data_IF_835757183812
#
_entry.id   IF_835757183812
#
_cell.length_a   1.000
_cell.length_b   1.000
_cell.length_c   1.000
_cell.angle_alpha   90.00
_cell.angle_beta   90.00
_cell.angle_gamma   90.00
#
_symmetry.space_group_name_H-M   'P 1'
#
loop_
_entity.id
_entity.type
_entity.pdbx_description
1 polymer ?
#
# COMPACT_ATOMS: atom_id res chain seq x y z
N UNK A 1 58.70 2.26 37.76
CA UNK A 1 57.94 3.48 36.90
C UNK A 1 56.04 3.19 36.77
N UNK A 2 55.65 3.62 37.97
CA UNK A 2 53.79 3.74 37.93
C UNK A 2 53.53 4.20 36.57
N UNK A 3 52.28 4.31 35.94
CA UNK A 3 51.03 3.64 36.73
C UNK A 3 49.93 4.97 36.35
N UNK A 4 48.85 4.56 35.88
CA UNK A 4 47.45 5.14 35.50
C UNK A 4 46.67 5.91 36.71
N UNK A 5 46.03 7.22 36.29
CA UNK A 5 45.85 7.86 37.78
C UNK A 5 44.12 7.62 37.53
N UNK A 6 43.32 7.34 38.78
CA UNK A 6 41.44 7.46 38.25
C UNK A 6 40.71 8.54 38.40
N UNK A 7 39.34 8.65 38.61
CA UNK A 7 38.50 9.62 38.12
C UNK A 7 38.49 10.31 39.24
N UNK A 8 37.93 11.58 39.76
CA UNK A 8 37.52 12.90 40.42
C UNK A 8 35.90 12.63 40.81
N UNK A 9 35.53 12.71 41.82
CA UNK A 9 34.08 12.71 42.74
C UNK A 9 34.52 14.32 43.17
N UNK A 10 32.69 15.16 42.91
CA UNK A 10 33.13 16.00 43.51
C UNK A 10 31.71 16.17 44.59
N UNK A 11 31.98 16.85 45.73
CA UNK A 11 30.63 16.28 47.02
C UNK A 11 29.55 16.85 46.92
N UNK A 12 28.18 16.24 47.64
CA UNK A 12 27.32 16.90 47.97
C UNK A 12 26.97 17.77 48.60
N UNK A 13 25.71 19.19 48.49
CA UNK A 13 25.89 19.56 50.24
C UNK A 13 24.00 19.34 50.23
N UNK A 14 22.82 19.86 51.24
CA UNK A 14 22.23 18.88 51.50
C UNK A 14 20.54 18.96 51.44
N UNK A 15 20.11 18.00 51.91
CA UNK A 15 18.22 17.93 52.02
C UNK A 15 17.49 19.54 52.59
N UNK A 16 16.81 19.87 52.31
CA UNK A 16 16.27 20.69 53.39
C UNK A 16 14.22 21.02 52.43
N UNK A 17 13.45 20.98 52.44
CA UNK A 17 12.22 21.52 53.12
C UNK A 17 11.14 21.62 51.58
N UNK A 18 10.14 21.47 51.44
CA UNK A 18 8.85 21.42 50.76
C UNK A 18 7.88 23.20 51.13
N UNK A 19 7.34 22.87 49.66
CA UNK A 19 5.81 23.93 50.24
C UNK A 19 4.89 23.38 49.77
N UNK A 20 3.33 23.81 49.88
CA UNK A 20 2.47 22.98 50.12
C UNK A 20 1.56 22.52 48.81
N UNK A 21 0.52 21.67 48.72
CA UNK A 21 -1.00 21.97 48.25
C UNK A 21 -1.79 22.75 47.83
N UNK A 22 -2.10 22.78 46.65
CA UNK A 22 -3.35 23.67 46.48
C UNK A 22 -3.97 22.97 45.08
N UNK A 23 -5.17 22.21 45.40
CA UNK A 23 -6.10 21.92 44.30
C UNK A 23 -7.24 23.34 44.21
N UNK A 24 -7.85 23.10 43.09
CA UNK A 24 -8.93 24.31 42.89
C UNK A 24 -10.26 22.48 41.95
N UNK A 25 -11.19 22.52 42.04
CA UNK A 25 -12.54 21.38 41.75
C UNK A 25 -12.66 21.39 40.76
N UNK A 26 -13.38 20.05 40.66
CA UNK A 26 -14.37 19.60 39.39
C UNK A 26 -15.32 20.09 39.38
N UNK A 27 -16.26 20.43 38.68
CA UNK A 27 -17.64 21.33 38.44
C UNK A 27 -18.48 20.26 37.39
N UNK A 28 -18.93 19.64 38.17
CA UNK A 28 -20.14 18.76 37.24
C UNK A 28 -21.38 19.80 36.52
N UNK A 29 -22.04 19.96 35.50
CA UNK A 29 -23.30 20.47 34.99
C UNK A 29 -24.52 19.25 34.80
N UNK A 30 -25.40 19.47 35.85
CA UNK A 30 -26.38 18.72 36.02
C UNK A 30 -27.59 17.82 34.12
N UNK A 31 -28.28 17.03 34.31
CA UNK A 31 -29.27 16.50 33.73
C UNK A 31 -30.14 17.35 33.93
N UNK A 32 -30.42 17.96 32.10
CA UNK A 32 -31.77 18.49 32.19
C UNK A 32 -32.13 18.35 30.78
N UNK A 33 -33.64 17.62 30.99
CA UNK A 33 -34.47 17.34 29.87
C UNK A 33 -34.45 17.97 28.52
N UNK A 34 -35.51 16.96 27.69
CA UNK A 34 -35.27 17.22 26.04
C UNK A 34 -36.78 18.19 25.75
N UNK A 35 -36.49 18.91 25.12
CA UNK A 35 -37.34 19.62 24.12
C UNK A 35 -38.53 19.17 22.92
N UNK A 36 -39.50 19.53 22.27
CA UNK A 36 -40.43 18.68 22.20
C UNK A 36 -40.53 19.00 20.51
N UNK A 37 -41.18 17.88 20.15
CA UNK A 37 -41.69 17.11 18.37
C UNK A 37 -42.40 18.62 18.14
N UNK A 38 -42.43 18.89 16.84
CA UNK A 38 -43.04 19.79 16.40
C UNK A 38 -42.88 19.83 15.09
N UNK A 39 -43.59 19.68 13.68
CA UNK A 39 -44.38 20.09 12.75
C UNK A 39 -43.38 20.57 11.61
N UNK A 40 -44.05 20.09 10.42
CA UNK A 40 -43.98 20.05 9.16
C UNK A 40 -44.80 21.12 7.97
N UNK A 41 -43.92 22.03 7.77
CA UNK A 41 -44.96 22.75 6.94
C UNK A 41 -44.80 22.32 5.75
N UNK A 42 -45.43 22.99 3.83
CA UNK A 42 -45.78 21.78 3.10
C UNK A 42 -45.17 21.96 1.53
N UNK A 43 -45.49 21.15 0.72
CA UNK A 43 -45.10 20.84 -0.35
C UNK A 43 -45.75 22.30 -1.32
N UNK A 44 -45.10 22.77 -2.05
CA UNK A 44 -45.86 23.70 -3.16
C UNK A 44 -45.49 24.47 -4.37
N UNK A 45 -45.37 24.05 -5.70
CA UNK A 45 -45.36 25.06 -6.73
C UNK A 45 -44.77 25.50 -7.58
N UNK A 46 -44.03 24.87 -8.72
CA UNK A 46 -43.58 25.61 -9.92
C UNK A 46 -44.78 26.14 -10.55
N UNK A 47 -44.41 27.20 -11.13
CA UNK A 47 -44.14 27.17 -12.94
C UNK A 47 -43.17 28.54 -13.54
N UNK A 48 -42.96 28.77 -14.52
CA UNK A 48 -42.67 27.85 -15.65
C UNK A 48 -41.54 28.43 -16.72
N UNK A 49 -40.83 28.45 -18.23
CA UNK A 49 -39.76 28.45 -18.60
C UNK A 49 -39.71 29.89 -19.64
N UNK A 50 -39.06 30.46 -19.64
CA UNK A 50 -38.46 31.58 -20.92
C UNK A 50 -36.92 31.31 -20.78
N UNK A 51 -36.42 31.56 -21.91
CA UNK A 51 -36.86 31.88 -23.36
C UNK A 51 -35.68 33.03 -23.95
N UNK A 52 -34.49 32.62 -24.08
CA UNK A 52 -33.40 33.82 -25.05
C UNK A 52 -32.33 32.68 -25.52
N UNK A 53 -32.22 31.74 -26.42
CA UNK A 53 -31.85 32.71 -27.90
C UNK A 53 -30.29 33.27 -27.26
N UNK A 54 -29.41 32.93 -28.10
CA UNK A 54 -27.61 32.99 -28.46
C UNK A 54 -27.34 32.32 -29.42
N UNK A 55 -27.71 32.74 -30.76
CA UNK A 55 -27.27 32.39 -31.93
C UNK A 55 -25.29 32.57 -31.96
N UNK A 56 -24.72 31.65 -32.33
CA UNK A 56 -23.35 31.75 -33.15
C UNK A 56 -23.10 30.57 -34.25
N UNK A 57 -23.14 31.40 -35.56
CA UNK A 57 -22.91 30.07 -36.58
C UNK A 57 -21.56 29.31 -36.51
N UNK A 58 -21.31 28.24 -37.14
CA UNK A 58 -20.13 27.47 -37.71
C UNK A 58 -20.35 26.76 -38.96
N UNK A 59 -19.88 27.16 -40.16
CA UNK A 59 -19.64 26.45 -41.25
C UNK A 59 -19.64 24.89 -41.38
N UNK A 60 -20.53 24.56 -42.82
CA UNK A 60 -20.34 23.47 -43.41
C UNK A 60 -18.93 22.93 -43.95
N UNK A 61 -18.45 21.73 -43.80
CA UNK A 61 -18.10 20.64 -44.09
C UNK A 61 -18.36 19.79 -44.36
N UNK A 62 -18.66 19.12 -46.06
CA UNK A 62 -19.36 18.07 -46.45
C UNK A 62 -18.42 16.73 -46.39
N UNK A 63 -18.65 15.44 -45.75
CA UNK A 63 -18.77 14.32 -46.94
C UNK A 63 -19.29 13.55 -46.35
N UNK A 64 -20.19 12.33 -47.31
CA UNK A 64 -21.63 11.94 -47.12
C UNK A 64 -21.12 10.16 -46.07
N UNK A 65 -22.16 9.76 -45.81
CA UNK A 65 -21.70 7.57 -45.55
C UNK A 65 -21.88 7.33 -46.56
N UNK A 66 -21.41 5.61 -46.50
CA UNK A 66 -21.37 4.67 -47.60
C UNK A 66 -22.89 3.61 -46.78
N UNK A 67 -23.55 3.50 -47.94
CA UNK A 67 -24.84 2.76 -47.45
C UNK A 67 -24.44 1.12 -47.73
N UNK A 68 -25.30 0.92 -46.96
CA UNK A 68 -24.65 -0.76 -46.39
C UNK A 68 -25.55 -1.95 -47.96
N UNK A 69 -25.22 -2.59 -48.01
CA UNK A 69 -25.71 -4.21 -48.44
C UNK A 69 -25.81 -5.43 -48.02
N UNK A 70 -27.18 -5.87 -47.60
CA UNK A 70 -27.61 -7.27 -48.08
C UNK A 70 -27.70 -7.87 -49.11
N UNK A 71 -26.89 -9.10 -49.05
CA UNK A 71 -28.11 -10.36 -48.34
C UNK A 71 -27.22 -11.53 -48.56
N UNK A 72 -28.19 -13.18 -48.87
CA UNK A 72 -29.39 -13.63 -48.04
C UNK A 72 -29.13 -14.25 -46.99
N UNK A 73 -30.67 -14.77 -46.43
CA UNK A 73 -30.65 -16.03 -45.25
C UNK A 73 -31.14 -17.46 -46.30
N UNK A 74 -30.25 -18.03 -45.61
CA UNK A 74 -30.79 -20.10 -46.06
C UNK A 74 -30.20 -21.02 -45.41
N UNK A 75 -30.32 -21.65 -43.93
CA UNK A 75 -29.46 -22.51 -43.85
C UNK A 75 -30.20 -23.03 -42.30
N UNK A 76 -30.59 -24.41 -42.13
CA UNK A 76 -31.82 -24.97 -41.04
C UNK A 76 -31.06 -24.92 -39.75
N UNK A 77 -31.31 -24.81 -38.66
CA UNK A 77 -30.82 -24.85 -37.34
C UNK A 77 -30.58 -26.77 -36.55
N UNK A 78 -29.54 -26.66 -36.51
CA UNK A 78 -29.37 -28.27 -35.65
C UNK A 78 -29.87 -28.67 -34.62
N UNK A 79 -30.27 -30.04 -34.81
CA UNK A 79 -31.33 -30.95 -33.73
C UNK A 79 -31.47 -30.70 -32.52
N UNK A 80 -32.02 -30.29 -31.78
CA UNK A 80 -32.39 -30.66 -29.91
C UNK A 80 -31.87 -32.26 -29.50
N UNK A 81 -31.01 -32.31 -29.28
CA UNK A 81 -31.07 -33.83 -28.70
C UNK A 81 -31.96 -33.96 -27.27
N UNK A 82 -32.98 -34.85 -27.57
CA UNK A 82 -34.20 -35.33 -26.68
C UNK A 82 -33.03 -35.50 -25.32
N UNK A 83 -33.62 -35.56 -24.15
CA UNK A 83 -33.01 -35.89 -22.77
C UNK A 83 -33.61 -37.13 -22.75
N UNK A 84 -32.87 -37.83 -22.97
CA UNK A 84 -33.66 -39.59 -22.39
C UNK A 84 -33.43 -39.88 -21.42
N UNK A 85 -34.50 -41.01 -20.61
CA UNK A 85 -34.55 -41.04 -19.12
C UNK A 85 -33.82 -42.06 -19.26
N UNK A 86 -33.08 -42.98 -17.90
CA UNK A 86 -32.36 -43.65 -17.73
C UNK A 86 -33.51 -44.96 -17.26
N UNK A 87 -33.00 -46.11 -17.30
CA UNK A 87 -34.24 -46.87 -17.04
C UNK A 87 -33.96 -47.75 -15.58
N UNK A 88 -35.28 -48.20 -15.11
CA UNK A 88 -35.24 -48.45 -13.24
C UNK A 88 -34.54 -49.90 -13.24
N UNK A 89 -33.38 -49.93 -12.15
CA UNK A 89 -32.16 -51.49 -12.00
C UNK A 89 -32.27 -51.03 -10.79
N UNK A 90 -32.82 -52.25 -9.62
CA UNK A 90 -32.26 -52.81 -8.80
C UNK A 90 -31.59 -52.15 -7.88
N UNK A 91 -31.56 -52.25 -6.96
CA UNK A 91 -30.78 -51.73 -5.64
C UNK A 91 -30.33 -53.20 -5.27
N UNK A 92 -28.78 -53.51 -4.96
CA UNK A 92 -28.31 -55.01 -3.69
C UNK A 92 -28.75 -54.47 -2.75
N UNK A 93 -28.96 -55.66 -1.88
CA UNK A 93 -29.04 -54.90 -0.26
C UNK A 93 -27.82 -54.68 0.45
N UNK A 94 -27.67 -54.07 1.56
CA UNK A 94 -26.46 -53.98 2.42
C UNK A 94 -26.74 -55.25 3.27
N UNK A 95 -25.61 -55.70 3.50
CA UNK A 95 -25.42 -56.66 4.69
C UNK A 95 -24.73 -56.09 5.69
N UNK A 96 -25.51 -56.54 7.16
CA UNK A 96 -25.10 -55.75 8.32
C UNK A 96 -22.95 -56.56 8.55
N UNK A 97 -22.42 -55.88 9.21
CA UNK A 97 -21.39 -56.07 9.52
C UNK A 97 -21.81 -56.91 11.07
N UNK A 98 -21.19 -58.16 11.36
CA UNK A 98 -21.44 -58.71 13.03
C UNK A 98 -20.86 -57.93 13.91
N UNK A 99 -21.53 -58.03 15.66
CA UNK A 99 -20.86 -57.74 16.48
C UNK A 99 -19.66 -58.05 17.34
N UNK A 100 -18.56 -57.73 17.58
CA UNK A 100 -17.42 -58.23 18.32
C UNK A 100 -16.86 -57.21 19.30
N UNK A 101 -17.29 -57.69 20.34
CA UNK A 101 -17.18 -57.44 21.76
C UNK A 101 -16.38 -56.24 22.35
N UNK A 102 -16.78 -55.54 23.11
CA UNK A 102 -16.03 -54.43 24.36
C UNK A 102 -15.32 -55.37 25.69
N UNK A 103 -14.36 -55.29 25.85
CA UNK A 103 -13.68 -55.26 27.21
C UNK A 103 -13.82 -54.31 28.46
N UNK A 104 -14.16 -54.38 29.82
CA UNK A 104 -15.06 -53.52 30.37
C UNK A 104 -13.88 -52.27 31.09
N UNK A 105 -14.20 -51.28 31.38
CA UNK A 105 -13.69 -50.19 31.87
C UNK A 105 -13.08 -50.45 33.26
N UNK A 106 -12.23 -50.13 34.08
CA UNK A 106 -12.07 -50.75 35.51
C UNK A 106 -10.76 -49.01 35.12
N UNK A 107 -11.41 -48.27 36.35
CA UNK A 107 -10.40 -47.84 37.83
C UNK A 107 -9.22 -46.64 37.04
N UNK A 108 -9.24 -45.29 37.81
CA UNK A 108 -8.46 -44.38 38.17
C UNK A 108 -7.82 -45.40 39.79
N UNK A 109 -6.39 -45.13 39.93
CA UNK A 109 -6.23 -44.31 40.87
C UNK A 109 -4.74 -43.88 40.39
N UNK A 110 -3.35 -43.21 41.74
CA UNK A 110 -3.32 -41.91 41.35
C UNK A 110 -1.87 -41.57 41.03
N UNK A 111 -1.01 -40.54 40.43
CA UNK A 111 -0.04 -39.50 40.84
C UNK A 111 1.23 -40.35 41.39
N UNK A 112 2.43 -40.87 40.93
CA UNK A 112 3.57 -41.06 41.43
C UNK A 112 4.70 -41.28 40.39
N UNK A 113 5.68 -40.68 40.23
CA UNK A 113 7.46 -40.73 39.23
C UNK A 113 6.84 -40.66 38.16
N UNK A 114 8.44 -39.96 37.64
CA UNK A 114 8.41 -39.90 36.42
C UNK A 114 9.47 -41.07 35.46
N UNK A 115 9.38 -41.87 34.74
CA UNK A 115 10.55 -43.12 33.89
C UNK A 115 11.42 -42.11 33.35
N UNK A 116 12.27 -41.93 33.63
CA UNK A 116 14.15 -41.68 32.14
C UNK A 116 13.20 -41.85 31.33
N UNK A 117 14.31 -40.95 30.36
CA UNK A 117 14.97 -41.52 29.09
C UNK A 117 14.40 -41.73 27.73
N UNK A 118 13.81 -40.84 27.22
CA UNK A 118 14.11 -40.75 26.25
C UNK A 118 14.83 -39.16 25.88
N UNK A 119 16.05 -39.87 24.25
CA UNK A 119 17.06 -38.70 24.16
C UNK A 119 16.33 -37.78 23.21
N UNK A 120 16.30 -36.53 23.86
CA UNK A 120 15.64 -35.57 23.03
C UNK A 120 15.76 -35.79 21.78
N UNK A 121 14.95 -36.10 20.37
CA UNK A 121 15.35 -35.98 19.20
C UNK A 121 15.28 -34.14 19.37
N UNK A 122 16.32 -33.76 18.14
CA UNK A 122 16.88 -32.38 18.20
C UNK A 122 15.72 -31.68 17.32
N UNK A 123 14.65 -30.48 18.31
CA UNK A 123 13.84 -29.88 17.95
C UNK A 123 14.86 -28.95 16.85
N UNK A 124 14.11 -28.68 15.37
CA UNK A 124 14.06 -27.84 14.63
C UNK A 124 13.72 -26.77 15.31
N UNK A 125 14.53 -26.28 15.72
CA UNK A 125 14.81 -24.26 16.43
C UNK A 125 14.62 -23.80 14.96
N UNK A 126 13.67 -23.18 15.12
CA UNK A 126 13.17 -21.99 14.07
C UNK A 126 14.49 -21.58 13.47
N UNK A 127 14.93 -21.99 11.94
CA UNK A 127 15.97 -21.18 11.69
C UNK A 127 16.07 -19.60 11.96
N UNK A 128 17.33 -19.36 12.42
CA UNK A 128 17.29 -18.29 12.80
C UNK A 128 17.30 -17.03 12.11
N UNK A 129 15.83 -16.30 12.25
CA UNK A 129 15.35 -14.96 12.18
C UNK A 129 16.26 -14.39 11.84
N UNK A 130 16.60 -13.53 10.61
CA UNK A 130 17.60 -12.33 10.63
C UNK A 130 17.24 -11.27 11.48
N UNK A 131 18.21 -10.29 11.69
CA UNK A 131 17.40 -8.83 12.69
C UNK A 131 16.77 -8.24 12.02
N UNK A 132 15.52 -7.78 12.32
CA UNK A 132 14.47 -7.07 11.61
C UNK A 132 15.33 -5.79 11.14
N UNK A 133 15.01 -5.46 9.78
CA UNK A 133 15.12 -4.58 9.03
C UNK A 133 14.37 -2.61 9.97
N UNK A 134 15.45 -2.13 9.46
CA UNK A 134 14.82 -1.18 10.52
C UNK A 134 13.85 -0.27 9.50
N UNK A 135 13.04 0.65 10.14
CA UNK A 135 11.86 1.51 9.31
C UNK A 135 12.72 2.37 8.19
N UNK A 136 12.38 2.57 7.24
CA UNK A 136 12.87 3.59 6.15
C UNK A 136 12.89 5.18 6.59
N UNK A 137 14.20 5.68 6.23
CA UNK A 137 14.00 6.97 6.46
C UNK A 137 12.85 7.70 6.35
N UNK A 138 12.62 8.77 7.24
CA UNK A 138 10.73 9.74 7.59
C UNK A 138 10.10 8.74 8.34
N UNK A 139 10.27 7.58 8.10
CA UNK A 139 8.90 6.31 9.30
C UNK A 139 9.24 6.38 10.53
N UNK A 140 10.35 6.75 11.26
CA UNK A 140 10.64 6.96 12.41
C UNK A 140 9.73 8.10 13.13
N UNK A 141 9.12 8.23 13.88
CA UNK A 141 8.29 9.37 14.84
C UNK A 141 9.50 10.40 14.87
N UNK A 142 9.34 11.37 14.65
CA UNK A 142 9.97 12.83 15.62
C UNK A 142 11.50 13.03 14.85
N UNK A 143 11.54 11.87 13.91
CA UNK A 143 13.06 11.93 13.31
C UNK A 143 13.25 13.20 12.07
N UNK A 144 14.33 13.61 12.23
CA UNK A 144 14.63 14.77 11.10
C UNK A 144 15.95 15.08 11.26
N UNK A 145 16.40 15.27 10.03
CA UNK A 145 18.05 16.43 10.37
C UNK A 145 18.31 17.05 11.15
N UNK A 146 19.69 17.33 11.62
CA UNK A 146 20.00 17.92 12.60
C UNK A 146 20.56 19.23 11.56
N UNK A 147 20.51 20.25 12.13
CA UNK A 147 20.47 21.80 11.20
C UNK A 147 19.54 22.88 11.72
N UNK A 148 19.36 24.02 11.09
CA UNK A 148 18.92 25.10 10.96
C UNK A 148 17.93 25.01 9.90
N UNK A 149 16.36 25.21 9.40
CA UNK A 149 15.81 25.43 8.41
C UNK A 149 14.68 26.24 8.73
N UNK A 150 15.34 27.76 9.76
CA UNK A 150 14.78 28.68 9.94
C UNK A 150 14.58 29.83 8.25
N UNK A 151 15.84 29.52 7.47
CA UNK A 151 15.71 30.53 5.80
C UNK A 151 14.72 29.65 5.23
N UNK A 152 14.29 28.46 5.02
CA UNK A 152 13.53 27.89 4.08
C UNK A 152 12.10 28.52 4.86
N UNK A 153 11.90 27.93 6.04
CA UNK A 153 10.91 28.35 6.82
C UNK A 153 10.22 30.03 6.22
N UNK A 154 11.18 30.60 6.60
CA UNK A 154 10.65 31.94 6.13
C UNK A 154 10.65 32.39 4.79
N UNK A 155 11.01 31.87 3.89
CA UNK A 155 10.99 31.78 2.49
C UNK A 155 10.09 31.26 2.25
N UNK A 156 9.16 30.06 2.73
CA UNK A 156 8.12 29.26 2.49
C UNK A 156 6.99 30.31 3.13
N UNK A 157 7.42 30.90 4.04
CA UNK A 157 5.82 32.04 4.73
C UNK A 157 5.50 32.94 3.91
N UNK A 158 7.24 33.54 3.20
CA UNK A 158 7.21 34.73 2.52
C UNK A 158 6.39 34.11 1.13
N UNK A 159 6.75 33.49 0.28
CA UNK A 159 6.16 32.64 -0.90
C UNK A 159 4.50 32.62 -0.41
N UNK A 160 4.10 32.53 0.21
CA UNK A 160 2.45 32.01 0.62
C UNK A 160 2.09 33.56 1.55
N UNK A 161 2.34 34.30 1.10
CA UNK A 161 1.95 35.54 2.17
C UNK A 161 1.52 36.36 0.84
N UNK A 162 -0.16 36.93 0.99
CA UNK A 162 -0.52 38.09 0.53
C UNK A 162 -1.01 37.56 -0.48
N UNK A 163 -1.50 38.23 -1.53
CA UNK A 163 -2.68 37.92 -2.77
C UNK A 163 -1.66 37.33 -3.67
N UNK A 164 -1.99 36.14 -3.75
CA UNK A 164 -1.52 34.84 -4.73
C UNK A 164 -0.41 33.94 -3.88
N UNK A 165 0.12 32.81 -4.74
CA UNK A 165 1.48 32.32 -4.16
C UNK A 165 2.23 32.38 -5.05
N UNK A 166 3.72 32.31 -4.74
CA UNK A 166 4.79 32.15 -5.38
C UNK A 166 5.34 30.56 -5.35
N UNK A 167 4.74 30.09 -6.56
CA UNK A 167 4.95 28.76 -7.06
C UNK A 167 6.20 28.35 -7.29
N UNK A 168 6.94 29.00 -7.70
CA UNK A 168 8.69 28.53 -8.49
C UNK A 168 9.00 28.78 -7.00
N UNK A 169 8.78 29.69 -5.74
CA UNK A 169 10.10 29.84 -4.81
C UNK A 169 9.71 28.32 -3.93
N UNK A 170 8.08 28.04 -3.96
CA UNK A 170 7.93 26.49 -3.38
C UNK A 170 8.56 25.35 -3.85
N UNK A 171 8.38 25.34 -5.13
CA UNK A 171 8.71 24.50 -5.82
C UNK A 171 10.65 24.24 -5.50
N UNK A 172 10.79 25.44 -5.80
CA UNK A 172 12.90 25.65 -5.25
C UNK A 172 13.42 25.00 -3.78
N UNK A 173 11.96 25.25 -3.00
CA UNK A 173 12.56 25.21 -0.93
C UNK A 173 11.89 23.35 -1.24
N UNK A 174 11.24 22.61 -1.75
CA UNK A 174 10.37 21.43 -1.41
C UNK A 174 10.41 20.19 -2.25
N UNK A 175 10.73 20.47 -3.39
CA UNK A 175 11.31 19.52 -4.23
C UNK A 175 12.94 18.82 -4.26
N UNK A 176 13.72 19.55 -3.28
CA UNK A 176 15.12 19.30 -3.09
C UNK A 176 15.73 18.37 -1.71
N UNK A 177 14.87 18.56 -0.61
CA UNK A 177 15.16 18.12 0.45
C UNK A 177 14.70 16.28 0.37
N UNK A 178 15.77 15.79 1.38
CA UNK A 178 15.69 14.37 1.72
C UNK A 178 14.45 14.29 2.84
N UNK A 179 14.53 13.30 2.76
CA UNK A 179 12.84 12.90 3.99
C UNK A 179 13.30 13.52 5.18
N UNK A 180 14.28 13.75 5.87
CA UNK A 180 15.07 13.88 7.02
C UNK A 180 14.84 15.65 7.23
N UNK A 181 15.82 16.40 5.81
CA UNK A 181 15.53 17.45 6.00
C UNK A 181 14.07 18.01 5.07
N UNK A 182 13.02 17.42 4.70
CA UNK A 182 11.92 17.84 5.00
C UNK A 182 11.24 17.88 6.12
N UNK A 183 11.28 16.94 7.17
CA UNK A 183 10.77 17.24 8.74
C UNK A 183 11.30 18.20 9.51
N UNK A 184 12.65 18.54 9.27
CA UNK A 184 13.05 19.75 9.63
C UNK A 184 12.65 21.09 9.05
N UNK A 185 12.33 21.05 7.92
CA UNK A 185 11.73 22.03 7.52
C UNK A 185 10.37 22.47 7.71
N UNK A 186 9.69 21.21 7.61
CA UNK A 186 8.39 21.48 8.47
C UNK A 186 8.30 21.90 10.00
N UNK A 187 9.08 21.27 10.29
CA UNK A 187 8.78 21.74 11.78
C UNK A 187 9.22 22.66 11.86
N UNK A 188 10.43 23.24 11.44
CA UNK A 188 10.87 24.78 11.72
C UNK A 188 9.60 25.54 11.83
N UNK A 189 9.47 25.54 10.30
CA UNK A 189 7.94 26.38 9.83
C UNK A 189 7.04 26.17 10.65
N UNK A 190 6.47 25.15 11.34
CA UNK A 190 5.05 25.43 12.36
C UNK A 190 6.37 25.92 13.67
N UNK A 191 6.89 25.43 14.31
CA UNK A 191 7.32 26.00 15.55
C UNK A 191 7.80 27.77 15.51
N UNK A 192 8.05 28.37 13.99
CA UNK A 192 8.90 29.49 13.93
C UNK A 192 7.34 30.31 13.98
N UNK A 193 6.65 30.11 12.89
CA UNK A 193 5.39 30.89 12.31
C UNK A 193 4.58 30.92 13.06
N UNK A 194 4.63 29.70 14.03
CA UNK A 194 3.11 29.24 14.96
C UNK A 194 2.12 29.01 13.61
N UNK A 195 2.15 28.59 12.99
CA UNK A 195 1.06 27.42 11.86
C UNK A 195 1.62 26.27 11.43
N UNK A 196 0.78 25.68 10.29
CA UNK A 196 1.11 24.30 9.98
C UNK A 196 1.15 24.53 8.34
N UNK A 197 2.26 24.13 7.70
CA UNK A 197 3.03 24.11 6.59
C UNK A 197 2.12 23.64 5.34
N UNK A 198 1.60 22.03 6.18
CA UNK A 198 0.09 21.25 5.58
C UNK A 198 -0.71 22.17 5.51
N UNK A 199 -1.28 23.02 6.15
CA UNK A 199 -2.19 23.72 6.28
C UNK A 199 -2.75 25.32 4.87
N UNK A 200 -1.13 25.40 5.38
CA UNK A 200 -1.09 26.64 4.55
C UNK A 200 -1.21 26.18 3.05
N UNK A 201 -0.32 25.35 2.63
CA UNK A 201 0.03 24.61 1.55
C UNK A 201 -1.52 24.01 1.01
N UNK A 202 -2.18 23.72 1.31
CA UNK A 202 -3.54 23.11 1.13
C UNK A 202 -4.36 24.53 1.01
N UNK A 203 -4.53 25.57 1.26
CA UNK A 203 -4.94 26.77 1.86
C UNK A 203 -4.55 27.56 -0.07
N UNK A 204 -3.69 27.38 0.32
CA UNK A 204 -2.54 28.15 -0.64
C UNK A 204 -2.66 27.83 -2.04
N UNK A 205 -2.36 26.59 -2.49
CA UNK A 205 -2.19 26.04 -3.72
C UNK A 205 -3.15 25.34 -4.04
N UNK A 206 -3.80 25.05 -5.42
CA UNK A 206 -4.50 24.44 -6.44
C UNK A 206 -4.09 23.45 -7.23
N UNK A 207 -5.15 22.28 -7.56
CA UNK A 207 -5.20 21.30 -8.11
C UNK A 207 -4.05 20.54 -8.01
N UNK A 208 -3.44 19.88 -9.16
CA UNK A 208 -2.76 18.71 -9.11
C UNK A 208 -1.07 19.34 -8.58
N UNK A 209 -0.80 20.47 -8.97
CA UNK A 209 0.12 21.41 -7.87
C UNK A 209 0.19 21.08 -6.64
N UNK A 210 -0.82 21.64 -6.07
CA UNK A 210 -1.11 21.38 -4.73
C UNK A 210 -0.73 20.06 -4.22
N UNK A 211 -1.48 19.00 -5.12
CA UNK A 211 -1.01 17.48 -4.32
C UNK A 211 -0.04 17.36 -4.82
N UNK A 212 0.96 17.34 -5.52
CA UNK A 212 2.45 17.62 -5.51
C UNK A 212 3.02 18.16 -3.85
N UNK A 213 2.64 19.50 -3.89
CA UNK A 213 3.51 19.73 -2.97
C UNK A 213 2.56 19.57 -1.54
N UNK A 214 1.49 19.08 -1.28
CA UNK A 214 1.46 18.30 -0.16
C UNK A 214 1.90 17.05 0.18
N UNK A 215 2.13 16.35 -1.17
CA UNK A 215 3.11 15.25 -1.04
C UNK A 215 4.39 14.89 -0.66
N UNK A 216 5.05 16.12 -1.07
CA UNK A 216 6.24 16.44 -0.25
C UNK A 216 6.48 16.94 0.79
N UNK A 217 5.97 17.75 1.41
CA UNK A 217 5.49 18.64 2.80
C UNK A 217 5.20 17.66 3.63
N UNK A 218 4.41 16.58 3.57
CA UNK A 218 3.66 15.46 4.52
C UNK A 218 5.03 14.12 4.84
N UNK A 219 6.26 14.52 3.56
CA UNK A 219 6.94 13.46 3.65
C UNK A 219 6.56 12.10 3.18
N UNK A 220 7.54 10.97 3.44
CA UNK A 220 7.55 9.79 3.14
C UNK A 220 6.55 9.01 3.71
N UNK A 221 6.29 8.96 5.17
CA UNK A 221 5.05 8.19 5.89
C UNK A 221 3.81 8.76 6.09
N UNK A 222 3.95 10.26 6.29
CA UNK A 222 2.53 10.17 6.07
C UNK A 222 1.86 11.08 4.45
N UNK A 223 2.41 10.45 3.90
CA UNK A 223 1.95 10.37 2.35
C UNK A 223 1.38 9.32 1.76
N UNK A 224 2.51 7.92 2.47
CA UNK A 224 1.97 7.10 2.51
C UNK A 224 0.16 6.63 3.02
N UNK A 225 0.34 7.06 4.29
CA UNK A 225 -0.52 7.12 5.02
C UNK A 225 -2.11 7.70 4.52
N UNK A 226 -1.67 8.82 3.86
CA UNK A 226 -2.74 9.72 3.34
C UNK A 226 -3.18 9.04 1.60
N UNK A 227 -2.11 8.31 0.97
CA UNK A 227 -2.40 7.64 -0.15
C UNK A 227 -2.87 6.76 -0.20
N UNK A 228 -2.73 5.91 1.18
CA UNK A 228 -3.29 4.48 1.36
C UNK A 228 -5.43 4.98 1.86
N UNK A 229 -5.30 5.82 2.36
CA UNK A 229 -6.58 6.64 2.82
C UNK A 229 -7.74 6.92 1.13
N UNK A 230 -6.96 7.41 1.12
CA UNK A 230 -7.94 8.17 -0.56
C UNK A 230 -7.74 6.83 -1.42
N UNK A 231 -6.79 5.63 -1.24
CA UNK A 231 -7.01 4.52 -2.09
C UNK A 231 -8.37 3.82 -1.72
N UNK A 232 -8.63 3.85 -0.69
CA UNK A 232 -9.51 3.09 -0.12
C UNK A 232 -11.19 3.60 0.41
N UNK A 233 -10.81 5.39 0.70
CA UNK A 233 -12.31 6.01 0.66
C UNK A 233 -12.90 6.18 -0.52
N UNK A 234 -14.15 5.99 -1.00
CA UNK A 234 -14.56 6.96 -1.62
C UNK A 234 -15.51 5.81 -3.20
N UNK A 235 -16.27 6.00 -3.58
CA UNK A 235 -16.90 4.47 -4.30
C UNK A 235 -15.76 4.09 -5.28
N UNK A 236 -15.75 2.89 -4.76
CA UNK A 236 -14.52 1.87 -5.83
C UNK A 236 -13.60 2.19 -4.73
N UNK A 237 -12.12 1.48 -5.12
CA UNK A 237 -11.01 1.44 -4.35
C UNK A 237 -9.75 1.49 -5.94
N UNK A 238 -8.57 2.51 -5.17
CA UNK A 238 -7.39 2.45 -6.08
C UNK A 238 -6.55 1.23 -5.99
N UNK A 239 -7.16 -0.04 -6.23
CA UNK A 239 -6.07 -1.03 -6.13
C UNK A 239 -4.54 -1.15 -6.24
N UNK A 240 -4.15 -0.11 -7.72
CA UNK A 240 -2.75 0.05 -7.88
C UNK A 240 -2.31 1.17 -7.04
N UNK A 241 -2.96 1.62 -6.16
CA UNK A 241 -2.34 2.73 -5.24
C UNK A 241 -1.84 2.16 -3.88
N UNK A 242 -2.73 1.23 -3.19
CA UNK A 242 -2.99 0.03 -2.41
C UNK A 242 -1.40 -0.76 -2.78
N UNK A 243 -1.51 -1.03 -3.94
CA UNK A 243 -0.18 -2.22 -4.11
C UNK A 243 0.88 -1.26 -3.73
N UNK A 244 1.25 0.09 -5.00
CA UNK A 244 2.33 0.84 -4.36
C UNK A 244 2.38 0.82 -3.14
N UNK A 245 1.71 1.41 -2.42
CA UNK A 245 2.58 1.70 -0.98
C UNK A 245 2.12 0.41 -0.15
N UNK A 246 1.47 -0.67 0.30
CA UNK A 246 1.71 -1.98 0.97
C UNK A 246 2.85 -2.93 0.42
N UNK A 247 2.59 -3.53 -0.82
CA UNK A 247 3.45 -4.40 -1.30
C UNK A 247 5.06 -4.41 -1.15
N UNK A 248 5.58 -5.53 -1.02
CA UNK A 248 7.17 -5.69 -1.25
C UNK A 248 7.49 -4.58 0.33
N UNK A 249 7.30 -3.75 1.18
CA UNK A 249 7.48 -3.25 2.33
C UNK A 249 7.76 -4.08 3.26
N UNK A 250 9.10 -3.28 3.89
CA UNK A 250 9.46 -3.98 5.34
C UNK A 250 8.43 -3.94 6.12
N UNK A 251 8.70 -5.10 7.36
CA UNK A 251 7.99 -5.03 8.21
C UNK A 251 7.75 -4.04 8.97
N UNK A 252 9.13 -2.98 9.38
CA UNK A 252 9.06 -1.79 10.13
C UNK A 252 8.24 -0.83 9.36
N UNK A 253 8.17 -0.98 8.55
CA UNK A 253 7.59 0.25 7.33
C UNK A 253 5.75 0.09 7.32
N UNK A 254 5.51 -0.70 7.28
CA UNK A 254 3.85 -1.62 7.59
C UNK A 254 3.29 -1.59 8.89
N UNK A 255 4.83 -1.50 9.78
CA UNK A 255 3.81 -1.45 11.55
C UNK A 255 4.31 0.32 11.61
N UNK A 256 4.76 1.02 10.85
CA UNK A 256 5.10 2.60 11.07
C UNK A 256 3.45 3.25 10.43
N UNK A 257 3.30 2.41 9.17
CA UNK A 257 2.11 2.83 8.71
C UNK A 257 0.72 2.70 9.37
N UNK A 258 0.80 1.32 9.84
CA UNK A 258 -0.49 0.80 10.93
C UNK A 258 -0.41 2.26 11.53
N UNK A 259 0.21 2.29 12.69
CA UNK A 259 0.77 3.18 13.52
C UNK A 259 0.18 4.76 12.97
N UNK A 260 0.50 4.96 12.50
CA UNK A 260 0.69 6.55 12.02
C UNK A 260 -0.95 6.55 11.26
N UNK A 261 -1.58 5.70 10.45
CA UNK A 261 -3.12 5.52 9.75
C UNK A 261 -3.84 5.72 11.14
N UNK A 262 -4.00 5.13 12.14
CA UNK A 262 -5.03 5.02 13.25
C UNK A 262 -4.31 6.45 14.22
N UNK A 263 -3.37 7.31 14.33
CA UNK A 263 -3.48 8.52 14.95
C UNK A 263 -4.03 9.27 14.22
N UNK A 264 -4.02 9.54 12.97
CA UNK A 264 -4.29 10.03 11.81
C UNK A 264 -6.11 10.24 11.59
N UNK A 265 -6.77 8.78 11.44
CA UNK A 265 -8.21 8.48 11.14
C UNK A 265 -8.78 8.17 12.45
N UNK A 266 -8.19 7.66 13.37
CA UNK A 266 -8.77 7.07 14.61
C UNK A 266 -9.12 6.33 14.66
N UNK A 267 -9.00 5.33 13.14
CA UNK A 267 -9.56 3.92 12.58
C UNK A 267 -8.58 2.83 12.52
N UNK A 268 -8.10 1.83 12.59
CA UNK A 268 -6.62 1.27 12.46
C UNK A 268 -7.17 0.38 11.05
N UNK A 269 -5.76 0.51 10.26
CA UNK A 269 -5.54 0.41 8.84
C UNK A 269 -6.71 -1.06 7.99
N UNK A 270 -6.12 -1.79 9.29
CA UNK A 270 -6.73 -3.26 9.02
C UNK A 270 -8.21 -3.76 9.27
N UNK A 271 -8.68 -2.53 9.93
CA UNK A 271 -10.18 -2.61 10.03
C UNK A 271 -10.97 -1.75 8.51
N UNK A 272 -10.15 -0.31 8.08
CA UNK A 272 -10.58 0.08 6.51
C UNK A 272 -10.74 -0.65 5.65
N UNK A 273 -9.53 -1.32 5.49
CA UNK A 273 -9.18 -2.08 4.35
C UNK A 273 -9.68 -3.48 4.61
N UNK A 274 -10.45 -3.88 5.69
CA UNK A 274 -11.80 -5.03 5.85
C UNK A 274 -12.99 -4.22 5.15
N UNK A 275 -13.45 -3.38 5.53
CA UNK A 275 -14.57 -2.93 5.47
C UNK A 275 -14.48 -2.17 3.69
N UNK A 276 -13.69 -2.52 3.07
CA UNK A 276 -13.73 -1.22 1.72
C UNK A 276 -13.15 -2.61 0.51
N UNK A 277 -12.47 -3.86 1.16
CA UNK A 277 -12.01 -4.85 0.24
C UNK A 277 -13.19 -6.04 0.34
N UNK A 278 -13.10 -6.81 -0.63
CA UNK A 278 -14.16 -7.88 -0.63
C UNK A 278 -13.37 -9.35 -0.69
N UNK A 279 -13.44 -10.46 -0.27
CA UNK A 279 -13.36 -11.63 -0.70
C UNK A 279 -11.67 -11.59 -0.71
N UNK A 280 -10.76 -12.59 -1.71
CA UNK A 280 -9.33 -13.14 -1.82
C UNK A 280 -8.81 -11.57 -1.72
N UNK A 281 -9.47 -10.34 -2.21
CA UNK A 281 -8.28 -9.09 -2.07
C UNK A 281 -8.29 -8.63 -0.67
N UNK A 282 -9.14 -9.26 -0.10
CA UNK A 282 -9.09 -8.89 1.60
C UNK A 282 -8.55 -9.87 2.21
N UNK A 283 -8.37 -10.95 2.38
CA UNK A 283 -7.52 -11.87 2.27
C UNK A 283 -6.21 -11.93 2.34
N UNK A 284 -6.02 -11.32 1.27
CA UNK A 284 -4.69 -10.79 0.31
C UNK A 284 -3.99 -9.97 1.28
N UNK A 285 -4.73 -8.67 1.54
CA UNK A 285 -4.45 -7.45 2.38
C UNK A 285 -4.06 -7.83 3.38
N UNK A 286 -5.00 -8.68 4.56
CA UNK A 286 -4.85 -8.92 5.75
C UNK A 286 -3.48 -9.84 5.64
N UNK A 287 -2.81 -10.02 5.29
CA UNK A 287 -1.41 -11.07 5.06
C UNK A 287 -0.46 -10.26 4.94
N UNK A 288 -0.76 -8.96 4.10
CA UNK A 288 0.46 -8.13 3.96
C UNK A 288 0.24 -6.83 5.18
N UNK A 289 -0.43 -6.95 5.87
CA UNK A 289 -1.10 -6.21 7.02
C UNK A 289 -0.54 -6.71 8.32
N UNK A 290 -0.70 -8.18 8.33
CA UNK A 290 0.02 -8.97 9.36
C UNK A 290 1.56 -8.19 9.52
N UNK A 291 2.41 -8.31 8.73
CA UNK A 291 3.61 -7.21 8.86
C UNK A 291 4.73 -8.34 9.10
N UNK A 292 4.67 -9.14 8.97
CA UNK A 292 5.47 -10.98 9.51
C UNK A 292 6.12 -11.31 8.08
N UNK A 293 6.01 -11.02 7.75
CA UNK A 293 7.60 -11.32 5.98
C UNK A 293 8.91 -11.61 6.22
N UNK A 294 9.35 -12.69 6.06
CA UNK A 294 10.89 -13.10 6.18
C UNK A 294 11.33 -11.50 5.88
N UNK A 295 12.49 -11.58 6.65
CA UNK A 295 13.57 -10.22 6.54
C UNK A 295 14.35 -10.77 5.58
N UNK A 296 14.89 -9.53 4.72
CA UNK A 296 15.42 -9.45 4.03
C UNK A 296 16.95 -10.22 4.32
N UNK A 297 17.42 -9.77 5.52
CA UNK A 297 18.42 -10.37 6.22
C UNK A 297 18.68 -11.68 6.70
N UNK A 298 17.45 -12.56 6.17
CA UNK A 298 17.28 -14.25 6.99
C UNK A 298 18.09 -15.05 5.56
N UNK A 299 19.03 -15.71 6.44
CA UNK A 299 19.71 -16.88 5.13
C UNK A 299 18.44 -17.63 4.65
N UNK A 300 19.25 -17.82 3.30
CA UNK A 300 18.71 -18.33 2.59
C UNK A 300 18.68 -20.46 2.96
N UNK A 301 17.35 -20.68 2.74
CA UNK A 301 16.60 -21.63 3.53
C UNK A 301 16.28 -22.89 2.14
N UNK A 302 17.26 -23.57 1.98
CA UNK A 302 16.84 -24.85 0.54
C UNK A 302 15.77 -25.30 0.94
N UNK A 303 15.40 -25.85 2.12
CA UNK A 303 14.51 -26.71 1.99
C UNK A 303 12.98 -26.15 1.84
N UNK A 304 12.91 -24.62 2.98
CA UNK A 304 11.96 -24.02 2.68
C UNK A 304 11.93 -23.75 0.95
N UNK A 305 12.62 -23.01 -0.11
CA UNK A 305 12.55 -22.73 -1.73
C UNK A 305 11.77 -24.21 -2.35
N UNK A 306 12.33 -25.45 -2.00
CA UNK A 306 11.73 -26.82 -2.18
C UNK A 306 10.39 -26.89 -1.91
N UNK A 307 10.25 -26.66 -1.09
CA UNK A 307 8.96 -26.68 -1.09
C UNK A 307 7.86 -25.97 -1.52
N UNK A 308 8.54 -24.07 -1.28
CA UNK A 308 7.12 -23.10 -2.24
C UNK A 308 7.66 -23.54 -3.48
N UNK A 309 8.23 -24.29 -4.08
CA UNK A 309 8.48 -24.42 -5.50
C UNK A 309 7.14 -25.45 -5.76
N UNK A 310 7.56 -26.41 -5.26
CA UNK A 310 6.57 -27.55 -4.96
C UNK A 310 5.05 -26.93 -5.07
N UNK A 311 4.97 -26.28 -4.10
CA UNK A 311 3.33 -25.87 -3.52
C UNK A 311 2.93 -24.97 -4.11
N UNK A 312 3.57 -24.07 -5.25
CA UNK A 312 3.32 -22.81 -6.04
C UNK A 312 3.18 -23.64 -7.11
N UNK A 313 3.82 -24.40 -7.80
CA UNK A 313 3.00 -25.97 -9.19
C UNK A 313 1.84 -26.29 -8.47
N UNK A 314 1.26 -26.85 -7.16
CA UNK A 314 0.75 -27.35 -7.04
C UNK A 314 -0.69 -26.62 -7.09
N UNK A 315 -0.16 -25.43 -6.69
CA UNK A 315 -1.96 -24.46 -6.90
C UNK A 315 -1.94 -23.71 -7.94
N UNK A 316 -1.12 -24.30 -8.80
CA UNK A 316 -0.74 -23.31 -10.35
C UNK A 316 -0.76 -24.48 -11.45
N UNK A 317 -1.04 -25.74 -10.84
CA UNK A 317 -1.51 -26.46 -11.93
C UNK A 317 -0.75 -28.38 -12.20
N UNK A 318 0.04 -28.52 -11.12
CA UNK A 318 0.63 -29.42 -10.77
C UNK A 318 -0.29 -30.67 -9.78
N UNK A 319 -1.26 -30.42 -9.44
CA UNK A 319 -1.67 -31.52 -8.11
C UNK A 319 -3.42 -31.07 -7.87
N UNK A 320 -4.48 -32.01 -7.87
CA UNK A 320 -5.47 -31.64 -6.91
C UNK A 320 -5.23 -31.64 -5.78
N UNK A 321 -5.56 -30.94 -5.29
CA UNK A 321 -6.17 -30.19 -3.38
C UNK A 321 -4.78 -29.63 -2.96
N UNK A 322 -4.16 -28.50 -3.32
CA UNK A 322 -3.15 -27.52 -3.43
C UNK A 322 -3.98 -26.25 -3.19
N UNK A 323 -4.49 -25.72 -2.52
CA UNK A 323 -5.52 -24.55 -2.78
C UNK A 323 -4.96 -23.34 -3.56
N UNK A 324 -5.46 -22.25 -4.23
CA UNK A 324 -5.06 -21.84 -4.76
C UNK A 324 -4.24 -20.78 -4.45
N UNK A 325 -5.04 -20.20 -2.80
CA UNK A 325 -4.62 -19.16 -2.48
C UNK A 325 -3.03 -19.06 -1.67
N UNK A 326 -2.48 -20.40 -1.71
CA UNK A 326 -1.23 -20.75 -1.59
C UNK A 326 -0.41 -19.95 -2.25
N UNK A 327 -0.36 -19.44 -3.33
CA UNK A 327 0.36 -18.81 -3.96
C UNK A 327 0.84 -17.18 -3.28
N UNK A 328 -0.04 -16.34 -2.91
CA UNK A 328 -0.32 -15.41 -2.25
C UNK A 328 0.25 -15.57 -0.76
N UNK A 329 -0.26 -16.03 -0.06
CA UNK A 329 0.53 -17.08 1.12
C UNK A 329 2.37 -17.13 1.34
N UNK A 330 2.52 -17.56 0.36
CA UNK A 330 3.96 -17.73 0.16
C UNK A 330 4.44 -16.40 -0.56
N UNK A 331 3.95 -15.98 -1.11
CA UNK A 331 4.45 -14.62 -1.80
C UNK A 331 4.77 -13.39 -0.78
N UNK A 332 3.63 -13.52 -0.15
CA UNK A 332 3.37 -12.50 1.11
C UNK A 332 4.18 -12.45 2.66
N UNK A 333 4.82 -14.01 2.50
CA UNK A 333 5.49 -14.51 3.66
C UNK A 333 7.15 -14.37 3.20
N UNK A 334 7.20 -14.34 2.02
CA UNK A 334 8.98 -14.87 1.69
C UNK A 334 9.77 -13.68 1.23
N UNK A 335 10.58 -13.23 1.87
CA UNK A 335 11.05 -12.09 1.22
C UNK A 335 11.54 -12.24 -0.36
N UNK A 336 12.18 -10.77 -0.44
CA UNK A 336 12.23 -10.09 -2.09
C UNK A 336 13.34 -11.23 -2.42
N UNK A 337 14.34 -11.59 -1.43
CA UNK A 337 15.46 -12.62 -2.00
C UNK A 337 14.97 -14.11 -2.32
N UNK A 338 14.20 -13.95 -1.37
CA UNK A 338 13.74 -15.87 -1.74
C UNK A 338 12.39 -15.33 -2.95
N UNK A 339 11.70 -14.87 -3.18
CA UNK A 339 10.49 -14.48 -4.41
C UNK A 339 11.99 -14.81 -5.46
N UNK A 340 13.11 -14.08 -5.99
CA UNK A 340 13.51 -13.62 -6.77
C UNK A 340 14.09 -15.04 -7.30
N UNK A 341 14.88 -15.85 -6.25
CA UNK A 341 14.95 -17.54 -6.45
C UNK A 341 14.28 -18.12 -6.88
N UNK A 342 13.17 -18.31 -6.31
CA UNK A 342 11.62 -18.80 -7.25
C UNK A 342 11.60 -18.60 -8.54
N UNK A 343 11.58 -17.23 -8.71
CA UNK A 343 11.43 -16.81 -9.92
C UNK A 343 12.24 -17.43 -11.11
N UNK A 344 13.91 -17.47 -10.46
CA UNK A 344 15.05 -17.87 -11.40
C UNK A 344 14.98 -19.25 -11.60
N UNK A 345 15.01 -20.19 -10.49
CA UNK A 345 14.83 -21.32 -10.80
C UNK A 345 13.11 -22.23 -11.02
N UNK A 346 12.03 -21.54 -11.08
CA UNK A 346 10.80 -21.99 -11.74
C UNK A 346 11.24 -22.24 -13.35
N UNK A 347 11.78 -21.41 -14.12
CA UNK A 347 11.46 -22.04 -15.48
C UNK A 347 12.76 -23.44 -15.83
N UNK A 348 13.64 -23.56 -15.02
CA UNK A 348 14.19 -24.82 -14.76
C UNK A 348 13.53 -25.88 -14.65
N UNK A 349 12.74 -25.92 -13.21
CA UNK A 349 11.89 -27.39 -13.36
C UNK A 349 10.72 -27.27 -14.02
N UNK A 350 9.57 -26.36 -14.84
CA UNK A 350 8.64 -26.35 -14.86
C UNK A 350 8.17 -26.11 -16.51
N UNK A 351 9.77 -25.68 -17.17
CA UNK A 351 9.60 -24.96 -18.38
C UNK A 351 8.51 -23.93 -18.75
N UNK A 352 8.37 -23.07 -17.66
CA UNK A 352 7.68 -21.68 -17.78
C UNK A 352 7.98 -20.87 -16.80
N UNK A 353 7.79 -19.36 -16.99
CA UNK A 353 8.56 -18.41 -16.60
C UNK A 353 7.22 -18.59 -15.11
N UNK A 354 7.33 -18.00 -13.92
CA UNK A 354 6.44 -18.44 -12.65
C UNK A 354 5.76 -16.92 -12.48
N UNK A 355 5.92 -15.62 -13.25
CA UNK A 355 5.56 -14.66 -13.79
C UNK A 355 3.98 -15.14 -14.45
N UNK A 356 4.67 -16.04 -15.99
CA UNK A 356 3.71 -16.73 -16.81
C UNK A 356 2.39 -17.38 -16.12
N UNK A 357 2.72 -18.22 -15.46
CA UNK A 357 1.91 -19.05 -14.58
C UNK A 357 0.57 -18.66 -13.69
N UNK A 358 1.38 -17.41 -12.95
CA UNK A 358 0.55 -16.53 -12.51
C UNK A 358 -0.83 -15.79 -13.04
N UNK A 359 0.15 -15.26 -14.30
CA UNK A 359 -0.88 -14.48 -15.17
C UNK A 359 -2.21 -15.76 -15.73
N UNK A 360 -1.96 -17.06 -15.89
CA UNK A 360 -2.21 -17.74 -16.53
C UNK A 360 -3.47 -18.22 -15.66
N UNK A 361 -3.15 -17.84 -14.01
CA UNK A 361 -3.96 -18.52 -13.52
C UNK A 361 -4.83 -18.06 -12.22
N UNK A 362 -4.57 -16.46 -12.28
CA UNK A 362 -5.26 -15.51 -11.43
C UNK A 362 -5.49 -14.16 -12.34
N UNK A 363 -6.59 -13.62 -11.72
CA UNK A 363 -7.26 -12.65 -12.83
C UNK A 363 -7.30 -11.04 -11.72
N UNK A 364 -7.50 -10.07 -12.48
CA UNK A 364 -8.18 -8.99 -11.88
C UNK A 364 -6.51 -8.61 -10.86
N UNK A 365 -7.39 -8.04 -9.71
CA UNK A 365 -6.21 -7.34 -8.43
C UNK A 365 -5.33 -8.35 -7.56
N UNK A 366 -5.89 -9.38 -7.45
CA UNK A 366 -5.14 -10.55 -6.98
C UNK A 366 -3.47 -10.88 -8.31
N UNK A 367 -3.87 -11.16 -9.27
CA UNK A 367 -2.84 -11.34 -10.66
C UNK A 367 -2.11 -9.90 -10.26
N UNK A 368 -2.70 -8.69 -10.72
CA UNK A 368 -1.93 -7.56 -10.46
C UNK A 368 -0.93 -7.32 -9.34
N UNK A 369 -1.57 -7.43 -7.78
CA UNK A 369 -0.22 -7.39 -6.72
C UNK A 369 0.32 -8.63 -6.91
N UNK A 370 0.47 -9.90 -7.16
CA UNK A 370 1.27 -10.72 -7.35
C UNK A 370 2.48 -10.69 -8.19
N UNK A 371 2.06 -10.02 -9.70
CA UNK A 371 2.92 -9.69 -10.89
C UNK A 371 3.68 -8.70 -10.16
N UNK A 372 3.11 -7.86 -9.28
CA UNK A 372 3.63 -6.68 -8.58
C UNK A 372 5.11 -7.19 -7.82
N UNK A 373 4.78 -7.57 -6.74
CA UNK A 373 5.28 -8.41 -5.89
C UNK A 373 6.79 -9.54 -6.91
N UNK A 374 6.21 -10.05 -7.99
CA UNK A 374 7.69 -10.65 -8.80
C UNK A 374 8.18 -9.64 -8.93
N UNK A 375 7.94 -8.35 -9.77
CA UNK A 375 8.52 -7.49 -10.54
C UNK A 375 9.49 -6.46 -9.16
N UNK A 376 8.90 -6.19 -8.35
CA UNK A 376 9.55 -5.84 -7.38
C UNK A 376 10.85 -7.16 -6.62
N UNK A 377 10.63 -7.99 -6.56
CA UNK A 377 11.71 -8.98 -6.24
C UNK A 377 12.70 -9.28 -7.13
N UNK A 378 12.83 -9.65 -8.56
CA UNK A 378 13.39 -9.99 -9.57
C UNK A 378 14.06 -8.47 -10.35
N UNK A 379 13.32 -7.26 -10.29
CA UNK A 379 14.17 -5.99 -11.27
C UNK A 379 13.44 -4.58 -10.19
N UNK A 380 13.37 -4.44 -9.46
CA UNK A 380 13.00 -3.33 -9.03
C UNK A 380 12.72 -1.84 -9.32
N UNK A 381 14.43 -1.79 -10.12
CA UNK A 381 13.98 -0.27 -10.92
C UNK A 381 13.01 -0.82 -12.49
N UNK A 382 13.51 -1.42 -12.93
CA UNK A 382 12.98 -1.98 -14.30
C UNK A 382 11.21 -1.67 -13.52
N UNK A 383 10.39 -2.46 -12.45
CA UNK A 383 9.27 -2.72 -12.07
C UNK A 383 8.84 -1.03 -12.07
N UNK A 384 9.33 -0.05 -11.12
CA UNK A 384 9.49 1.27 -11.34
C UNK A 384 9.38 2.25 -12.10
N UNK A 385 10.14 1.81 -13.53
CA UNK A 385 10.26 2.29 -15.23
C UNK A 385 8.59 1.87 -15.60
N UNK A 386 8.27 0.53 -16.05
CA UNK A 386 7.38 -0.19 -16.58
C UNK A 386 6.00 1.07 -15.28
N UNK A 387 6.08 0.73 -14.29
CA UNK A 387 4.80 1.55 -13.99
C UNK A 387 4.83 3.53 -13.71
N UNK A 388 6.04 4.02 -13.84
CA UNK A 388 5.62 5.23 -14.57
C UNK A 388 5.29 5.31 -15.81
N UNK A 389 5.94 4.45 -16.79
CA UNK A 389 4.89 4.62 -18.02
C UNK A 389 3.68 4.11 -18.06
N UNK A 390 2.82 3.04 -17.44
CA UNK A 390 1.18 3.05 -17.07
C UNK A 390 0.72 3.77 -16.90
N UNK A 391 1.52 5.11 -16.32
CA UNK A 391 0.84 6.26 -15.80
C UNK A 391 0.59 7.38 -16.76
N UNK A 392 1.61 7.04 -17.68
CA UNK A 392 1.40 8.15 -18.85
C UNK A 392 1.11 7.69 -20.42
N UNK A 393 0.85 6.47 -20.27
CA UNK A 393 0.60 5.67 -21.92
C UNK A 393 -0.92 5.75 -22.25
N UNK A 394 -0.85 5.80 -22.94
CA UNK A 394 -2.37 6.08 -23.87
C UNK A 394 -3.33 7.45 -23.92
N UNK A 395 -4.38 7.24 -23.92
CA UNK A 395 -5.04 8.91 -23.84
C UNK A 395 -5.67 9.06 -22.19
N UNK A 396 -4.60 10.78 -22.19
CA UNK A 396 -4.20 11.13 -21.00
C UNK A 396 -3.29 10.77 -19.82
N UNK A 397 -3.88 11.16 -18.81
CA UNK A 397 -2.53 10.37 -17.28
C UNK A 397 -3.15 10.18 -16.53
N UNK A 398 -3.06 9.44 -15.71
CA UNK A 398 -2.91 9.20 -14.40
C UNK A 398 -2.30 9.64 -13.79
N UNK A 399 -2.56 11.04 -13.27
CA UNK A 399 -1.72 12.32 -12.66
C UNK A 399 -1.80 11.68 -10.90
N UNK A 400 -2.76 10.88 -10.28
CA UNK A 400 -2.47 10.35 -9.07
C UNK A 400 -1.64 9.63 -8.98
N UNK A 401 -1.53 8.68 -9.66
CA UNK A 401 -0.40 7.63 -9.51
C UNK A 401 1.09 8.33 -9.80
N UNK A 402 1.09 9.09 -11.12
CA UNK A 402 2.15 9.84 -11.27
C UNK A 402 2.63 10.58 -10.02
N UNK A 403 2.05 11.16 -9.33
CA UNK A 403 2.25 11.88 -8.42
C UNK A 403 2.97 11.39 -7.64
N UNK A 404 2.05 10.04 -6.48
CA UNK A 404 2.66 9.22 -6.08
C UNK A 404 3.94 8.54 -6.29
N UNK A 405 3.71 8.34 -7.30
CA UNK A 405 5.34 7.11 -7.49
C UNK A 405 6.39 8.45 -7.76
N UNK A 406 6.38 9.29 -8.52
CA UNK A 406 7.90 10.41 -8.63
C UNK A 406 8.03 11.03 -7.21
N UNK A 407 7.38 10.76 -6.27
CA UNK A 407 7.40 11.40 -5.36
C UNK A 407 7.72 10.48 -4.02
N UNK A 408 7.83 9.36 -4.67
CA UNK A 408 8.44 8.03 -3.73
C UNK A 408 9.56 7.78 -4.29
N UNK A 409 9.59 7.67 -5.32
CA UNK A 409 11.57 7.38 -5.57
C UNK A 409 12.04 8.85 -5.58
N UNK A 410 12.07 9.80 -5.17
CA UNK A 410 12.43 11.25 -5.41
C UNK A 410 13.08 10.88 -3.72
N UNK A 411 12.56 10.55 -2.91
CA UNK A 411 13.02 10.49 -1.87
C UNK A 411 14.78 9.22 -1.62
N UNK A 412 14.70 8.82 -2.47
CA UNK A 412 16.11 8.02 -2.74
C UNK A 412 16.45 8.53 -4.33
N UNK A 413 17.34 9.10 -3.99
CA UNK A 413 18.41 10.35 -5.38
C UNK A 413 18.68 9.09 -5.89
N UNK A 414 19.63 8.00 -5.31
CA UNK A 414 20.36 6.95 -5.69
C UNK A 414 19.60 5.75 -6.82
N UNK A 415 18.29 5.28 -6.40
CA UNK A 415 17.02 4.73 -6.93
C UNK A 415 16.75 5.69 -7.98
N UNK A 416 16.25 6.99 -7.83
CA UNK A 416 15.74 8.01 -8.91
C UNK A 416 16.84 8.25 -10.14
N UNK A 417 18.18 8.12 -10.04
CA UNK A 417 19.10 8.06 -10.66
C UNK A 417 19.05 6.56 -11.94
N UNK A 418 18.77 5.58 -11.32
CA UNK A 418 18.71 4.32 -11.48
C UNK A 418 17.52 4.15 -12.76
N UNK A 419 16.27 4.60 -11.87
CA UNK A 419 14.89 4.51 -12.58
C UNK A 419 15.50 5.53 -13.93
N UNK A 420 15.56 7.15 -14.01
CA UNK A 420 16.14 7.84 -15.17
C UNK A 420 17.25 6.99 -16.00
N UNK A 421 17.69 6.06 -15.84
CA UNK A 421 19.03 5.64 -17.09
C UNK A 421 18.24 4.74 -17.22
N UNK A 422 17.76 3.63 -16.62
CA UNK A 422 16.78 2.46 -16.88
C UNK A 422 15.39 2.74 -18.33
N UNK A 423 14.79 4.18 -17.64
CA UNK A 423 14.03 4.24 -18.18
C UNK A 423 14.31 4.74 -19.98
N UNK A 424 15.45 5.82 -19.85
CA UNK A 424 15.39 6.24 -21.47
C UNK A 424 16.65 5.11 -21.95
N UNK A 425 16.89 4.69 -21.25
CA UNK A 425 17.41 2.96 -22.52
C UNK A 425 16.47 2.42 -22.63
N UNK A 426 15.11 1.96 -22.08
CA UNK A 426 14.11 1.42 -22.28
C UNK A 426 13.11 1.94 -23.73
N UNK A 427 12.99 3.07 -23.77
CA UNK A 427 12.22 4.26 -24.05
C UNK A 427 12.51 4.81 -25.05
N UNK A 428 14.24 4.79 -25.15
CA UNK A 428 14.95 5.61 -26.02
C UNK A 428 14.72 7.27 -25.76
N UNK A 429 14.04 7.91 -24.65
CA UNK A 429 13.53 8.93 -24.06
C UNK A 429 13.77 9.45 -22.65
N UNK A 430 14.47 10.68 -22.06
CA UNK A 430 14.70 10.65 -20.95
C UNK A 430 13.41 10.55 -20.25
N UNK A 431 13.24 10.45 -18.96
CA UNK A 431 12.05 10.58 -17.97
C UNK A 431 11.34 11.84 -17.81
N UNK A 432 12.65 12.75 -17.84
CA UNK A 432 11.94 14.14 -17.67
C UNK A 432 11.65 14.73 -18.60
N UNK A 433 11.72 14.75 -20.20
CA UNK A 433 11.36 14.69 -21.26
C UNK A 433 9.78 13.84 -21.01
N UNK A 434 10.00 12.87 -20.82
CA UNK A 434 8.45 11.87 -20.63
C UNK A 434 7.40 12.89 -20.22
N UNK A 435 7.60 13.45 -18.60
CA UNK A 435 6.68 13.73 -17.91
C UNK A 435 6.63 14.89 -18.23
N UNK A 436 7.68 15.75 -18.82
CA UNK A 436 6.77 17.23 -19.57
C UNK A 436 6.36 17.33 -20.96
N UNK A 437 5.99 16.12 -21.28
CA UNK A 437 4.66 15.73 -22.59
C UNK A 437 3.71 15.88 -21.86
N UNK A 438 3.51 15.36 -20.92
CA UNK A 438 2.16 14.59 -19.95
C UNK A 438 1.57 15.73 -19.11
N UNK A 439 2.55 16.73 -18.80
CA UNK A 439 1.64 17.44 -17.33
C UNK A 439 2.28 18.57 -18.42
N UNK A 440 1.55 19.86 -17.84
CA UNK A 440 1.55 21.37 -17.77
C UNK A 440 2.11 22.25 -16.63
N UNK A 441 2.07 23.66 -16.73
CA UNK A 441 2.04 24.69 -16.11
C UNK A 441 3.32 24.73 -14.38
N UNK A 442 2.68 24.92 -13.68
CA UNK A 442 3.25 24.87 -12.41
C UNK A 442 3.30 23.40 -11.84
N UNK A 443 2.44 22.47 -11.78
CA UNK A 443 2.58 20.98 -11.62
C UNK A 443 3.57 20.55 -12.39
N UNK A 444 3.64 20.67 -14.08
CA UNK A 444 4.43 19.92 -14.42
C UNK A 444 6.19 21.10 -14.05
N UNK A 445 6.32 22.08 -13.62
CA UNK A 445 7.68 22.57 -13.05
C UNK A 445 7.55 21.53 -11.67
N UNK A 446 6.82 21.32 -11.42
CA UNK A 446 6.88 20.89 -9.64
C UNK A 446 7.91 19.20 -9.85
N UNK A 447 7.02 18.53 -10.43
CA UNK A 447 7.07 17.03 -10.84
C UNK A 447 8.77 17.26 -11.71
N UNK A 448 8.98 18.21 -12.28
CA UNK A 448 10.16 18.42 -13.44
C UNK A 448 11.28 18.88 -12.09
N UNK A 449 11.12 19.47 -11.33
CA UNK A 449 12.02 19.40 -9.89
C UNK A 449 12.64 18.21 -9.31
N UNK A 450 11.43 17.48 -8.69
CA UNK A 450 11.66 16.56 -8.47
C UNK A 450 12.85 15.30 -9.05
N UNK A 451 12.59 15.63 -10.47
CA UNK A 451 13.60 14.57 -11.42
C UNK A 451 14.79 15.24 -11.51
N UNK A 452 15.03 16.20 -10.68
CA UNK A 452 16.51 16.96 -11.36
C UNK A 452 17.22 16.05 -10.43
#
# INVERSE_FOLDING_TARGET
MAGYPPPGQYPYPPQGGAPPQGYPPQGYPPHGQPPPQGQYPPQGQHPPPGGAQGQYYAPQGQHPPPQGHYPPQGGPPPPQGQYGAPPPGGAPPYGYPPQGQYPPAQGYPPQGYPPQGYPPQPGYGAPPSGPPAPPSPGYVPGQMAQGDASREADTLRKAMKGFGTDELTLIEVLAKPDPLQMALISHTFNSRHKRNLEKDIEKECGGKFRDVMMALVRGPLMQDVHAINSAIKGMGTNEKLLNDVLLSRSNADINAIKTAYKATFGRTLEADVRGDLSMQTEQFFNLVLAATRCEESTPPNQYQHDQDMSQLWGAMGGNIGVPKNTVWQILTQRSNNQIRALCDDFPKKHNTALSVQITSHFSGHIRDALVYMLGKAVQPVMHDVLALEDTMAGMGTNDCLLIERLVRIHWNKHHLEQVKQEFEKKYGKPLRSRVAGETRGDYEKALLAILQ
#
